data_IF_962642217508
#
_entry.id   IF_962642217508
#
_cell.length_a   1.000
_cell.length_b   1.000
_cell.length_c   1.000
_cell.angle_alpha   90.00
_cell.angle_beta   90.00
_cell.angle_gamma   90.00
#
_symmetry.space_group_name_H-M   'P 1'
#
loop_
_entity.id
_entity.type
_entity.pdbx_description
1 polymer ?
#
# COMPACT_ATOMS: atom_id res chain seq x y z
N UNK A 1 -32.99 10.70 2.90
CA UNK A 1 -31.80 11.05 3.24
C UNK A 1 -30.67 10.10 2.20
N UNK A 2 -29.96 10.83 1.11
CA UNK A 2 -29.00 10.06 0.18
C UNK A 2 -27.78 9.64 0.88
N UNK A 3 -27.86 8.00 1.77
CA UNK A 3 -26.77 7.71 2.27
C UNK A 3 -25.77 7.90 1.10
N UNK A 4 -24.43 8.97 1.74
CA UNK A 4 -23.20 9.42 1.18
C UNK A 4 -22.52 7.72 1.11
N UNK A 5 -21.96 7.29 0.32
CA UNK A 5 -21.30 6.40 -0.12
C UNK A 5 -19.75 6.43 -0.61
N UNK A 6 -18.54 5.99 0.10
CA UNK A 6 -17.41 6.42 -0.23
C UNK A 6 -17.16 5.22 -1.90
N UNK A 7 -16.27 5.39 -2.52
CA UNK A 7 -15.61 4.64 -3.54
C UNK A 7 -15.39 3.39 -3.42
N UNK A 8 -15.94 2.37 -4.56
CA UNK A 8 -15.58 0.71 -4.17
C UNK A 8 -14.07 0.85 -3.79
N UNK A 9 -13.97 -0.28 -3.17
CA UNK A 9 -12.75 -0.72 -3.05
C UNK A 9 -12.54 -1.91 -1.69
N UNK A 10 -11.48 -3.16 -1.91
CA UNK A 10 -11.40 -4.13 -0.79
C UNK A 10 -11.65 -3.89 0.54
N UNK A 11 -12.35 -4.25 1.27
CA UNK A 11 -12.46 -4.26 2.50
C UNK A 11 -11.19 -4.98 3.74
N UNK A 12 -10.90 -4.76 4.18
CA UNK A 12 -9.35 -5.06 4.63
C UNK A 12 -9.87 -6.46 5.72
N UNK A 13 -10.88 -6.56 6.13
CA UNK A 13 -11.33 -7.62 7.01
C UNK A 13 -12.24 -8.76 6.54
N UNK A 14 -12.71 -8.52 5.59
CA UNK A 14 -13.51 -9.82 5.33
C UNK A 14 -13.05 -9.70 3.36
N UNK A 15 -12.57 -9.01 3.00
CA UNK A 15 -11.31 -9.08 1.64
C UNK A 15 -12.29 -8.91 0.21
N UNK A 16 -13.58 -8.51 0.72
CA UNK A 16 -14.83 -8.08 -0.18
C UNK A 16 -14.78 -6.74 -1.51
N UNK A 17 -14.91 -6.44 -2.06
CA UNK A 17 -14.74 -5.53 -2.99
C UNK A 17 -16.02 -4.81 -2.13
N UNK A 18 -16.48 -3.76 -1.66
CA UNK A 18 -17.18 -2.93 -1.01
C UNK A 18 -17.34 -1.76 -1.56
N UNK A 19 -18.61 -0.88 -1.06
CA UNK A 19 -18.85 0.50 -1.45
C UNK A 19 -19.33 0.64 0.37
N UNK A 20 -18.08 1.59 0.93
CA UNK A 20 -18.56 1.61 2.77
C UNK A 20 -18.77 3.34 2.83
N UNK A 21 -20.04 2.71 3.48
CA UNK A 21 -21.24 3.69 4.25
C UNK A 21 -20.48 4.79 5.23
N UNK A 22 -20.80 5.94 5.15
CA UNK A 22 -19.91 7.23 5.60
C UNK A 22 -20.84 6.67 6.99
N UNK A 23 -20.33 6.44 8.14
CA UNK A 23 -20.69 6.41 9.68
C UNK A 23 -20.50 8.01 10.17
N UNK A 24 -19.17 8.62 9.93
CA UNK A 24 -18.85 9.54 10.80
C UNK A 24 -18.03 10.81 9.36
N UNK A 25 -18.58 11.74 9.14
CA UNK A 25 -17.82 12.48 8.35
C UNK A 25 -16.92 13.44 9.09
N UNK A 26 -15.99 13.80 8.57
CA UNK A 26 -14.25 14.65 9.65
C UNK A 26 -13.95 15.33 9.00
N UNK A 27 -13.66 16.05 8.65
CA UNK A 27 -12.96 17.56 8.22
C UNK A 27 -11.41 17.64 8.46
N UNK A 28 -10.57 17.12 9.25
CA UNK A 28 -9.45 17.46 10.36
C UNK A 28 -8.96 15.91 9.86
N UNK A 29 -9.79 14.31 10.47
CA UNK A 29 -9.58 13.38 10.04
C UNK A 29 -10.35 12.72 8.88
N UNK A 30 -9.95 11.48 8.51
CA UNK A 30 -10.46 10.56 7.69
C UNK A 30 -11.88 10.54 8.12
N UNK A 31 -13.15 10.41 6.86
CA UNK A 31 -14.84 10.00 7.32
C UNK A 31 -14.15 8.39 8.04
N UNK A 32 -15.01 8.56 9.43
CA UNK A 32 -15.58 6.56 9.65
C UNK A 32 -16.18 6.09 8.96
N UNK A 33 -16.37 5.34 7.93
CA UNK A 33 -16.26 4.45 7.29
C UNK A 33 -17.00 2.96 8.09
N UNK A 34 -18.41 2.23 7.57
CA UNK A 34 -18.94 1.05 7.81
C UNK A 34 -18.59 -0.11 6.34
N UNK A 35 -18.05 -1.36 7.00
CA UNK A 35 -18.27 -2.47 5.55
C UNK A 35 -19.56 -2.91 6.12
N UNK A 36 -20.09 -2.83 4.98
CA UNK A 36 -22.07 -3.33 4.41
C UNK A 36 -21.90 -4.90 4.47
N UNK A 37 -20.86 -5.43 4.13
CA UNK A 37 -20.67 -6.99 4.63
C UNK A 37 -20.21 -7.55 6.15
N UNK A 38 -19.20 -6.98 6.64
CA UNK A 38 -18.54 -7.12 7.65
C UNK A 38 -19.14 -6.46 8.90
N UNK A 39 -19.63 -5.41 8.59
CA UNK A 39 -19.48 -4.25 9.44
C UNK A 39 -18.58 -3.72 10.48
N UNK A 40 -17.30 -4.05 9.90
CA UNK A 40 -16.07 -3.58 10.36
C UNK A 40 -16.01 -2.18 10.07
N UNK A 41 -15.61 -1.48 11.05
CA UNK A 41 -15.06 0.40 10.99
C UNK A 41 -13.60 0.27 10.02
N UNK A 42 -14.04 0.98 9.06
CA UNK A 42 -12.42 1.27 7.76
C UNK A 42 -12.97 2.61 7.30
N UNK A 43 -11.63 3.30 6.98
CA UNK A 43 -11.05 4.12 6.38
C UNK A 43 -10.86 4.38 4.87
N UNK A 44 -10.72 4.94 4.09
CA UNK A 44 -9.65 4.89 2.91
C UNK A 44 -8.56 5.37 3.16
N UNK A 45 -7.89 4.22 1.76
CA UNK A 45 -6.32 4.17 1.98
C UNK A 45 -5.68 5.63 1.75
N UNK A 46 -4.86 6.06 2.41
CA UNK A 46 -4.16 7.44 2.58
C UNK A 46 -2.68 7.47 0.98
N UNK A 47 -2.79 6.20 0.49
CA UNK A 47 -1.97 6.04 -0.62
C UNK A 47 -2.75 6.64 -2.04
N UNK A 48 -2.47 7.62 -2.34
CA UNK A 48 -2.25 8.37 -3.77
C UNK A 48 -2.87 7.53 -4.56
N UNK A 49 -3.94 7.75 -5.06
CA UNK A 49 -4.71 6.76 -6.42
C UNK A 49 -5.14 5.65 -5.71
N UNK A 50 -5.44 5.12 -4.33
CA UNK A 50 -5.55 3.67 -4.04
C UNK A 50 -7.10 4.10 -3.35
N UNK A 51 -8.29 3.49 -3.63
CA UNK A 51 -9.43 3.46 -3.31
C UNK A 51 -10.04 1.97 -2.21
N UNK A 52 -8.78 1.50 -2.01
CA UNK A 52 -9.42 0.45 -0.88
C UNK A 52 -9.41 0.61 0.49
N UNK A 53 -9.63 -0.36 1.20
CA UNK A 53 -10.16 0.37 2.94
C UNK A 53 -8.87 0.11 3.92
N UNK A 54 -8.36 1.04 4.45
CA UNK A 54 -7.53 0.40 5.46
C UNK A 54 -8.59 -0.02 7.33
N UNK A 55 -7.60 -0.35 8.01
CA UNK A 55 -8.60 -1.10 9.48
C UNK A 55 -8.34 0.08 9.97
N UNK A 56 -9.78 0.24 10.68
CA UNK A 56 -10.36 0.71 11.97
C UNK A 56 -9.90 0.56 13.32
N UNK A 57 -9.03 0.75 13.99
CA UNK A 57 -8.37 0.17 15.39
C UNK A 57 -9.01 0.56 16.46
N UNK A 58 -9.17 0.04 17.69
CA UNK A 58 -9.18 0.53 19.11
C UNK A 58 -8.49 1.74 19.33
N UNK A 59 -7.10 1.65 19.49
CA UNK A 59 -6.40 2.66 19.57
C UNK A 59 -5.82 3.42 18.72
N UNK A 60 -5.41 2.79 17.10
CA UNK A 60 -5.06 3.89 16.02
C UNK A 60 -5.08 2.90 15.46
N UNK A 61 -5.92 3.57 13.92
CA UNK A 61 -6.21 3.48 12.64
C UNK A 61 -5.08 3.21 11.94
N UNK A 62 -5.42 2.20 10.82
CA UNK A 62 -4.14 2.08 9.66
C UNK A 62 -4.05 3.00 8.71
N UNK A 63 -3.09 3.71 8.41
CA UNK A 63 -2.71 4.82 7.40
C UNK A 63 -2.94 3.98 6.13
N UNK A 64 -2.45 2.90 5.88
CA UNK A 64 -2.97 1.92 4.65
C UNK A 64 -3.71 0.60 4.60
N UNK A 65 -4.04 0.60 3.57
CA UNK A 65 -4.54 -1.04 3.19
C UNK A 65 -3.76 -1.96 3.32
N UNK A 66 -4.17 -3.18 3.34
CA UNK A 66 -3.03 -4.61 3.47
C UNK A 66 -2.44 -4.10 2.32
N UNK A 67 -3.21 -4.04 1.09
CA UNK A 67 -2.15 -4.07 -0.20
C UNK A 67 -1.16 -3.47 -0.41
N UNK A 68 -1.12 -2.01 -0.04
CA UNK A 68 -0.44 -1.11 0.27
C UNK A 68 0.87 -1.04 1.37
N UNK A 69 0.49 -1.94 2.46
CA UNK A 69 1.68 -2.29 3.56
C UNK A 69 2.40 -3.33 2.90
N UNK A 70 1.65 -4.09 2.30
CA UNK A 70 2.71 -5.52 1.89
C UNK A 70 3.72 -4.74 0.60
N UNK A 71 3.45 -4.12 -0.04
CA UNK A 71 4.35 -3.56 -1.01
C UNK A 71 5.54 -3.19 -0.58
N UNK A 72 6.03 -2.24 0.63
CA UNK A 72 6.93 -1.82 1.35
C UNK A 72 7.62 -2.87 1.85
N UNK A 73 7.69 -4.50 2.11
CA UNK A 73 8.39 -5.44 2.13
C UNK A 73 8.93 -6.06 1.39
N UNK A 74 8.95 -5.58 -0.13
CA UNK A 74 9.95 -6.17 -1.32
C UNK A 74 10.26 -5.56 -2.16
N UNK A 75 10.96 -3.77 -1.71
CA UNK A 75 11.70 -3.32 -2.81
C UNK A 75 12.79 -3.30 -1.60
N UNK A 76 13.78 -4.09 -1.30
CA UNK A 76 15.28 -4.18 -0.96
C UNK A 76 15.88 -4.53 -2.01
N UNK A 77 15.78 -3.64 -3.21
CA UNK A 77 16.92 -3.69 -4.52
C UNK A 77 18.16 -3.37 -3.98
N UNK A 78 19.45 -3.97 -3.51
CA UNK A 78 20.41 -3.87 -3.26
C UNK A 78 20.68 -2.90 -4.34
N UNK A 79 20.97 -1.83 -4.54
CA UNK A 79 21.64 -0.99 -5.67
C UNK A 79 23.06 -1.37 -5.44
N UNK A 80 23.85 -2.41 -6.31
CA UNK A 80 24.85 -2.73 -6.21
C UNK A 80 25.81 -1.29 -7.13
N UNK A 81 26.19 -0.67 -6.03
CA UNK A 81 26.92 0.34 -6.85
C UNK A 81 28.37 -0.33 -7.51
N UNK A 82 27.87 -0.61 -8.56
CA UNK A 82 29.40 -0.96 -9.69
C UNK A 82 30.17 -0.06 -9.68
N UNK A 83 31.13 0.23 -8.86
CA UNK A 83 32.25 1.15 -9.69
C UNK A 83 33.18 0.69 -10.70
N UNK A 84 32.90 1.29 -11.75
CA UNK A 84 33.73 1.25 -13.28
C UNK A 84 34.84 1.59 -12.77
N UNK A 85 35.80 1.22 -12.39
CA UNK A 85 37.49 1.27 -12.18
C UNK A 85 37.52 0.94 -13.68
N UNK A 86 37.50 1.48 -14.49
CA UNK A 86 38.55 1.18 -15.74
C UNK A 86 40.23 1.45 -15.56
N UNK A 87 40.67 -0.08 -15.30
CA UNK A 87 42.10 -0.17 -15.94
C UNK A 87 42.46 -0.65 -16.89
N UNK A 88 42.46 -0.59 -17.84
CA UNK A 88 43.30 -1.07 -18.68
C UNK A 88 44.59 -1.61 -17.90
N UNK A 89 44.88 -3.08 -18.60
CA UNK A 89 45.30 -3.18 -19.89
C UNK A 89 45.22 -5.04 -19.68
N UNK A 90 45.02 -5.55 -20.60
CA UNK A 90 45.31 -6.71 -21.60
C UNK A 90 47.13 -7.02 -21.81
N UNK A 91 47.14 -7.68 -20.85
CA UNK A 91 48.70 -8.62 -20.97
C UNK A 91 49.11 -9.47 -20.60
N UNK A 92 49.76 -10.90 -20.81
CA UNK A 92 50.07 -11.57 -19.86
C UNK A 92 49.00 -12.86 -19.70
N UNK A 93 49.77 -14.15 -20.44
CA UNK A 93 48.91 -15.09 -20.98
C UNK A 93 48.50 -15.33 -21.78
N UNK A 94 49.07 -15.63 -22.99
CA UNK A 94 50.03 -16.24 -23.19
C UNK A 94 49.69 -17.62 -23.59
N UNK A 95 49.25 -18.12 -24.95
CA UNK A 95 48.86 -19.45 -25.22
C UNK A 95 49.88 -19.81 -26.55
N UNK A 96 50.27 -20.96 -26.57
CA UNK A 96 50.94 -21.62 -27.18
C UNK A 96 50.74 -22.57 -28.22
N UNK A 97 51.42 -22.27 -29.31
CA UNK A 97 51.32 -23.29 -30.29
C UNK A 97 50.15 -22.75 -32.02
#
# INVERSE_FOLDING_TARGET
MSQQCKPKGICPFCLEEVQAKIIEENTLRRDKCQCPNCNGTIFICRKPGCNNYAKGGRFYDDELCPSCTSGISETVVPMVVVSVVGMVTKKLFGEED
#
